data_IF_411393055002
#
_entry.id   IF_411393055002
#
_cell.length_a   1.000
_cell.length_b   1.000
_cell.length_c   1.000
_cell.angle_alpha   90.00
_cell.angle_beta   90.00
_cell.angle_gamma   90.00
#
_symmetry.space_group_name_H-M   'P 1'
#
loop_
_entity.id
_entity.type
_entity.pdbx_description
1 polymer ?
#
# COMPACT_ATOMS: atom_id res chain seq x y z
N UNK A 1 -5.33 -13.14 7.58
CA UNK A 1 -4.91 -12.06 7.15
C UNK A 1 -5.61 -11.15 8.05
N UNK A 2 -5.47 -10.87 9.04
CA UNK A 2 -5.34 -9.61 10.41
C UNK A 2 -4.86 -8.40 10.08
N UNK A 3 -5.67 -7.44 10.20
CA UNK A 3 -5.18 -5.83 10.38
C UNK A 3 -5.47 -5.23 11.25
N UNK A 4 -4.11 -4.88 12.03
CA UNK A 4 -4.42 -4.33 13.30
C UNK A 4 -4.21 -2.27 12.76
N UNK A 5 -5.68 -1.98 13.10
CA UNK A 5 -4.98 -0.74 12.98
C UNK A 5 -4.67 0.47 14.50
N UNK A 6 -3.92 1.12 14.59
CA UNK A 6 -3.67 1.91 15.45
C UNK A 6 -3.40 2.95 15.46
N UNK A 7 -4.35 4.20 16.58
CA UNK A 7 -4.14 5.68 16.61
C UNK A 7 -3.06 5.74 17.61
N UNK A 8 -1.96 6.33 16.76
CA UNK A 8 -1.06 6.62 17.46
C UNK A 8 -1.03 8.30 17.89
N UNK A 9 -0.65 8.78 19.51
CA UNK A 9 -0.55 9.74 20.18
C UNK A 9 0.94 10.51 20.02
N UNK A 10 1.54 11.04 19.82
CA UNK A 10 2.80 12.01 20.88
C UNK A 10 2.25 13.30 21.88
N UNK A 11 2.65 12.51 23.12
CA UNK A 11 2.36 13.35 24.21
C UNK A 11 3.74 14.10 24.85
N UNK A 12 4.32 14.65 24.66
CA UNK A 12 6.21 15.46 24.68
C UNK A 12 6.88 14.99 23.96
N UNK A 13 7.60 13.89 24.99
CA UNK A 13 8.84 13.16 24.21
C UNK A 13 8.12 11.72 24.20
N UNK A 14 7.25 11.16 24.96
CA UNK A 14 6.82 9.99 24.43
C UNK A 14 5.60 9.51 23.10
N UNK A 15 5.75 8.52 23.12
CA UNK A 15 4.83 7.81 21.82
C UNK A 15 3.82 7.16 22.55
N UNK A 16 2.51 7.28 21.88
CA UNK A 16 1.44 6.33 22.78
C UNK A 16 0.41 5.53 21.58
N UNK A 17 0.31 4.39 21.23
CA UNK A 17 -0.93 3.75 20.66
C UNK A 17 -1.73 2.66 20.76
N UNK A 18 -3.25 3.23 20.57
CA UNK A 18 -4.21 2.10 20.88
C UNK A 18 -5.11 1.57 19.77
N UNK A 19 -5.09 0.15 19.82
CA UNK A 19 -5.69 -0.38 18.61
C UNK A 19 -7.06 0.39 18.60
N UNK A 20 -7.39 1.19 17.20
CA UNK A 20 -8.76 1.28 16.84
C UNK A 20 -10.05 0.69 17.33
N UNK A 21 -10.01 -0.92 17.37
CA UNK A 21 -11.12 -2.44 17.75
C UNK A 21 -9.98 -2.92 18.06
N UNK A 22 -9.89 -3.05 19.08
CA UNK A 22 -9.17 -3.92 20.18
C UNK A 22 -9.02 -2.95 21.53
N UNK A 23 -8.39 -4.59 22.37
CA UNK A 23 -7.21 -4.20 23.48
C UNK A 23 -6.14 -4.08 23.29
N UNK A 24 -5.21 -3.96 22.33
CA UNK A 24 -3.82 -4.19 22.41
C UNK A 24 -3.46 -2.29 22.34
N UNK A 25 -2.40 -2.47 23.49
CA UNK A 25 -2.04 -0.46 23.31
C UNK A 25 -0.64 -0.73 23.61
N UNK A 26 0.66 0.17 23.35
CA UNK A 26 1.75 0.07 24.08
C UNK A 26 2.41 1.62 23.95
N UNK A 27 3.59 2.24 24.23
CA UNK A 27 4.18 3.22 24.79
C UNK A 27 5.75 3.20 24.10
N UNK A 28 6.25 4.05 23.94
CA UNK A 28 7.86 4.57 23.83
C UNK A 28 8.19 5.65 23.85
N UNK A 29 9.57 6.07 24.54
CA UNK A 29 10.21 7.16 24.10
C UNK A 29 10.55 7.60 22.46
N UNK A 30 10.16 6.71 21.56
CA UNK A 30 10.49 6.94 19.98
C UNK A 30 9.37 6.09 18.99
N UNK A 31 9.21 6.99 17.69
CA UNK A 31 8.14 6.41 17.21
C UNK A 31 8.92 5.16 16.40
N UNK A 32 9.81 4.66 16.53
CA UNK A 32 10.59 3.66 15.87
C UNK A 32 10.18 2.36 16.99
N UNK A 33 10.65 2.37 18.55
CA UNK A 33 10.25 1.46 19.29
C UNK A 33 8.72 0.91 19.54
N UNK A 34 8.00 1.82 19.57
CA UNK A 34 6.75 1.91 19.40
C UNK A 34 5.91 0.80 18.48
N UNK A 35 6.70 1.47 16.97
CA UNK A 35 6.33 0.22 15.91
C UNK A 35 6.52 -0.93 15.80
N UNK A 36 7.89 -1.65 16.61
CA UNK A 36 7.84 -2.75 16.90
C UNK A 36 7.44 -3.46 17.63
N UNK A 37 7.34 -2.93 18.63
CA UNK A 37 6.73 -3.23 19.56
C UNK A 37 5.03 -3.46 19.25
N UNK A 38 4.46 -2.74 18.62
CA UNK A 38 2.94 -2.94 17.58
C UNK A 38 3.06 -3.79 16.79
N UNK A 39 3.82 -4.03 16.13
CA UNK A 39 4.50 -5.44 15.19
C UNK A 39 4.18 -6.55 16.04
N UNK A 40 5.18 -7.11 17.00
CA UNK A 40 4.99 -7.82 17.83
C UNK A 40 4.07 -8.10 18.41
N UNK A 41 3.15 -7.65 18.92
CA UNK A 41 1.60 -7.40 19.40
C UNK A 41 0.92 -7.95 18.46
N UNK A 42 1.17 -7.69 17.52
CA UNK A 42 0.30 -7.92 16.50
C UNK A 42 0.34 -9.22 15.38
N UNK A 43 1.59 -9.64 15.39
CA UNK A 43 2.35 -10.95 15.32
C UNK A 43 1.83 -11.86 16.69
N UNK A 44 1.84 -11.70 18.05
CA UNK A 44 1.50 -12.48 19.07
C UNK A 44 -0.21 -12.83 19.07
N UNK A 45 -0.91 -12.16 18.07
CA UNK A 45 -2.29 -12.09 17.96
C UNK A 45 -2.69 -12.35 16.97
N UNK A 46 -1.78 -12.75 15.89
CA UNK A 46 -1.97 -13.30 14.84
C UNK A 46 -0.94 -13.99 13.47
N UNK A 47 -0.64 -15.79 14.20
CA UNK A 47 0.70 -16.64 13.59
C UNK A 47 0.44 -16.19 12.56
N UNK A 48 0.18 -15.79 11.27
CA UNK A 48 -0.37 -16.06 10.14
C UNK A 48 0.78 -15.15 8.96
N UNK A 49 1.75 -15.88 8.80
CA UNK A 49 2.59 -15.32 7.82
C UNK A 49 3.52 -13.96 8.03
N UNK A 50 3.23 -13.54 6.39
CA UNK A 50 4.14 -12.53 6.10
C UNK A 50 3.60 -11.22 7.03
N UNK A 51 4.51 -10.23 7.31
CA UNK A 51 3.56 -8.72 8.09
C UNK A 51 4.58 -7.56 7.10
N UNK A 52 3.52 -6.71 6.96
CA UNK A 52 3.43 -5.37 6.26
C UNK A 52 2.78 -4.64 7.38
N UNK A 53 3.82 -3.41 7.48
CA UNK A 53 3.18 -2.48 8.15
C UNK A 53 3.42 -1.03 7.51
N UNK A 54 2.03 0.29 7.53
CA UNK A 54 2.19 1.57 6.94
C UNK A 54 2.23 2.45 8.07
N UNK A 55 2.68 3.39 8.65
CA UNK A 55 2.80 4.69 9.03
C UNK A 55 2.07 5.85 8.78
N UNK A 56 1.64 6.26 8.50
CA UNK A 56 0.84 7.60 8.02
C UNK A 56 0.49 8.55 9.36
N UNK A 57 1.48 9.64 8.74
CA UNK A 57 1.41 10.68 10.25
C UNK A 57 -0.49 11.29 9.44
N UNK A 58 -1.07 12.07 10.68
CA UNK A 58 -2.10 12.84 10.22
C UNK A 58 -1.78 14.18 10.50
N UNK A 59 -0.87 14.68 11.63
CA UNK A 59 -0.67 15.91 12.30
C UNK A 59 1.30 15.48 12.73
N UNK A 60 1.87 16.39 13.12
CA UNK A 60 2.96 16.42 14.09
C UNK A 60 2.76 15.79 15.02
N UNK A 61 1.89 15.47 15.87
CA UNK A 61 1.52 14.42 17.01
C UNK A 61 0.62 13.20 17.08
N UNK A 62 0.17 13.14 16.03
CA UNK A 62 -0.79 11.89 15.34
C UNK A 62 -0.72 11.53 14.42
N UNK A 63 -0.25 9.69 14.31
CA UNK A 63 -0.65 9.09 13.43
C UNK A 63 -1.66 7.96 13.23
N UNK A 64 -1.56 7.31 12.15
CA UNK A 64 -2.18 6.16 11.81
C UNK A 64 -1.17 5.24 11.43
N UNK A 65 -0.99 4.31 12.59
CA UNK A 65 -0.43 2.71 12.17
C UNK A 65 -0.89 1.93 12.02
N UNK A 66 -1.00 1.22 10.86
CA UNK A 66 -1.87 -0.60 10.58
C UNK A 66 -0.62 -1.28 10.33
N UNK A 67 -0.39 -2.36 10.75
CA UNK A 67 0.33 -3.66 10.75
C UNK A 67 -1.12 -4.80 9.94
N UNK A 68 -0.39 -5.40 8.74
CA UNK A 68 -1.48 -6.45 8.56
C UNK A 68 -0.42 -7.59 8.57
N UNK A 69 -1.20 -8.53 8.95
CA UNK A 69 -0.97 -9.81 8.93
C UNK A 69 -1.21 -10.84 8.45
N UNK A 70 -0.40 -12.03 7.38
CA UNK A 70 -1.27 -12.75 6.89
C UNK A 70 -1.70 -12.60 5.08
N UNK A 71 -1.35 -11.62 4.41
CA UNK A 71 -1.96 -10.94 3.59
C UNK A 71 -0.24 -10.91 1.90
N UNK A 72 -0.58 -10.80 1.08
CA UNK A 72 0.06 -10.99 0.07
C UNK A 72 1.05 -9.08 0.02
N UNK A 73 2.24 -9.59 0.62
CA UNK A 73 2.78 -8.33 0.76
C UNK A 73 3.28 -7.60 0.05
N UNK A 74 2.91 -6.43 -0.14
CA UNK A 74 3.29 -5.29 -1.36
C UNK A 74 4.29 -4.07 -0.18
N UNK A 75 5.63 -4.67 -0.38
CA UNK A 75 6.78 -3.46 -0.24
C UNK A 75 7.04 -2.81 -1.24
N UNK A 76 6.14 -1.45 -0.77
CA UNK A 76 6.67 -0.24 -2.05
C UNK A 76 5.66 0.36 -2.46
N UNK A 77 5.50 1.71 -2.09
CA UNK A 77 4.70 2.29 -3.42
C UNK A 77 4.94 2.29 -4.82
N UNK A 78 4.26 1.97 -5.95
CA UNK A 78 4.69 2.10 -7.42
C UNK A 78 4.44 0.24 -7.91
N UNK A 79 3.31 0.17 -8.90
CA UNK A 79 2.95 -1.00 -9.37
C UNK A 79 3.60 -2.07 -9.54
N UNK A 80 2.33 -3.09 -9.77
CA UNK A 80 2.36 -4.51 -10.45
C UNK A 80 1.61 -5.47 -8.68
N UNK A 81 0.59 -5.33 -8.88
CA UNK A 81 -0.46 -6.62 -8.57
C UNK A 81 0.47 -7.73 -9.30
N UNK A 82 1.08 -8.33 -9.06
CA UNK A 82 1.47 -10.13 -9.91
C UNK A 82 0.56 -10.77 -8.98
N UNK A 83 -0.73 -11.43 -9.98
CA UNK A 83 -1.70 -12.50 -9.78
C UNK A 83 -0.86 -13.71 -9.44
N UNK A 84 -1.43 -14.27 -8.59
CA UNK A 84 -0.19 -15.56 -8.35
C UNK A 84 -0.69 -16.32 -9.95
N UNK A 85 0.94 -16.93 -10.26
CA UNK A 85 0.97 -17.73 -11.43
C UNK A 85 0.42 -19.26 -10.89
N UNK A 86 -0.15 -19.64 -11.53
CA UNK A 86 -1.08 -21.42 -11.55
C UNK A 86 -1.86 -21.54 -12.35
N UNK A 87 -1.37 -22.47 -13.75
CA UNK A 87 -2.40 -23.34 -14.13
C UNK A 87 -1.50 -23.90 -15.37
N UNK A 88 -0.49 -24.23 -15.79
CA UNK A 88 -0.25 -24.82 -16.76
C UNK A 88 -1.22 -25.22 -18.31
N UNK A 89 -0.92 -25.30 -19.54
CA UNK A 89 -1.48 -26.78 -20.31
C UNK A 89 -2.70 -26.14 -21.08
N UNK A 90 -2.93 -25.91 -22.43
CA UNK A 90 -1.79 -25.69 -23.59
C UNK A 90 -2.74 -25.30 -24.71
N UNK A 91 -1.75 -24.62 -25.46
CA UNK A 91 -2.13 -24.93 -26.91
C UNK A 91 -3.69 -24.71 -28.22
N UNK A 92 -3.68 -23.58 -28.52
CA UNK A 92 -4.93 -23.38 -28.96
C UNK A 92 -4.43 -22.38 -30.95
N UNK A 93 -4.20 -22.84 -31.52
CA UNK A 93 -3.70 -22.52 -32.70
C UNK A 93 -4.63 -21.25 -33.04
N UNK A 94 -3.85 -20.60 -33.89
CA UNK A 94 -4.25 -19.18 -34.29
C UNK A 94 -3.31 -18.56 -35.95
N UNK A 95 -3.13 -18.93 -37.00
CA UNK A 95 -2.46 -18.33 -37.91
C UNK A 95 -1.88 -17.16 -38.05
N UNK A 96 -0.57 -16.34 -38.33
CA UNK A 96 -0.59 -14.89 -38.71
C UNK A 96 -0.79 -14.70 -40.55
N UNK A 97 -1.40 -13.96 -40.58
CA UNK A 97 -0.99 -13.00 -41.95
C UNK A 97 -1.54 -11.43 -42.14
N UNK A 98 -0.95 -10.93 -43.03
CA UNK A 98 -0.29 -9.43 -42.36
C UNK A 98 -1.08 -8.38 -43.28
N UNK A 99 -0.93 -6.94 -42.69
CA UNK A 99 -0.66 -5.53 -43.49
C UNK A 99 -1.47 -5.34 -44.16
N UNK A 100 -1.67 -3.97 -43.94
CA UNK A 100 -2.16 -2.27 -44.91
C UNK A 100 -3.89 -2.21 -45.31
N UNK A 101 -3.90 -1.01 -44.69
CA UNK A 101 -4.60 0.12 -45.55
C UNK A 101 -4.82 1.34 -44.50
N UNK A 102 -4.43 2.41 -43.58
CA UNK A 102 -4.27 3.67 -44.44
C UNK A 102 -5.90 4.36 -44.65
N UNK A 103 -6.57 4.79 -43.40
CA UNK A 103 -7.63 5.81 -43.61
C UNK A 103 -6.74 7.20 -42.97
N UNK A 104 -7.18 8.64 -43.16
CA UNK A 104 -6.40 9.37 -43.15
C UNK A 104 -7.59 10.49 -42.72
N UNK A 105 -6.29 11.97 -42.25
CA UNK A 105 -7.14 12.89 -41.58
C UNK A 105 -7.49 13.39 -40.57
N UNK A 106 -7.15 13.84 -40.24
CA UNK A 106 -7.51 15.68 -39.24
C UNK A 106 -6.99 16.19 -38.10
N UNK A 107 -5.66 16.31 -38.31
CA UNK A 107 -5.97 18.05 -38.28
C UNK A 107 -6.58 18.71 -36.72
N UNK A 108 -5.61 19.46 -35.85
CA UNK A 108 -6.20 20.23 -35.05
C UNK A 108 -6.40 19.86 -33.64
N UNK A 109 -5.39 20.46 -33.00
CA UNK A 109 -5.08 20.66 -31.48
C UNK A 109 -3.94 20.06 -30.73
N UNK A 110 -3.03 20.81 -31.05
CA UNK A 110 -1.81 20.80 -30.31
C UNK A 110 -1.50 22.01 -29.52
N UNK A 111 -2.20 22.96 -28.87
CA UNK A 111 -2.64 24.26 -28.56
C UNK A 111 -2.84 24.64 -27.40
N UNK A 112 -3.97 22.91 -26.59
CA UNK A 112 -4.69 23.38 -25.37
C UNK A 112 -4.22 22.03 -24.08
N UNK A 113 -2.39 21.81 -24.67
CA UNK A 113 -1.62 21.33 -23.47
C UNK A 113 -1.59 22.95 -22.49
N UNK A 114 -2.60 23.47 -21.90
CA UNK A 114 -2.14 23.85 -20.84
C UNK A 114 -1.06 24.85 -20.24
N UNK A 115 -1.02 25.62 -21.34
CA UNK A 115 -0.27 27.05 -20.88
C UNK A 115 -0.97 27.90 -20.32
N UNK A 116 -1.97 27.45 -19.59
CA UNK A 116 -2.73 28.77 -18.58
C UNK A 116 -2.70 27.67 -16.96
N UNK A 117 -1.33 27.03 -17.12
CA UNK A 117 -1.60 26.42 -15.52
C UNK A 117 -0.68 26.82 -14.21
N UNK A 118 -0.04 27.71 -14.94
CA UNK A 118 0.52 29.39 -14.09
C UNK A 118 0.19 30.47 -14.54
N UNK A 119 -1.12 30.62 -14.69
CA UNK A 119 -1.68 32.35 -14.55
C UNK A 119 -2.44 32.00 -12.94
#
# INVERSE_FOLDING_TARGET
MGVFTFIVRKSGADWTAKQHSGDIESSAGSSYDLQRKLVQAALAADSSGGVQSSFSPVSPSSAIFQVIVGGAVFVGGGAAAAAPAGGAAPAGDAAPAPEKKEEKVEEESDDDMGLGLFD
#
